data_IF_275393719335
#
_entry.id   IF_275393719335
#
_cell.length_a   1.000
_cell.length_b   1.000
_cell.length_c   1.000
_cell.angle_alpha   90.00
_cell.angle_beta   90.00
_cell.angle_gamma   90.00
#
_symmetry.space_group_name_H-M   'P 1'
#
loop_
_entity.id
_entity.type
_entity.pdbx_description
1 polymer ?
#
# COMPACT_ATOMS: atom_id res chain seq x y z
N UNK A 1 -5.24 -1.88 -3.96
CA UNK A 1 -3.98 -1.35 -5.26
C UNK A 1 -3.38 -2.51 -5.61
N UNK A 2 -2.82 -2.42 -7.13
CA UNK A 2 -2.17 -3.82 -7.47
C UNK A 2 -0.76 -3.00 -7.24
N UNK A 3 0.40 -4.20 -6.83
CA UNK A 3 1.90 -3.78 -6.83
C UNK A 3 2.13 -4.49 -7.97
N UNK A 4 2.65 -3.59 -8.61
CA UNK A 4 3.38 -5.07 -10.26
C UNK A 4 5.15 -4.61 -10.13
N UNK A 5 5.76 -4.28 -9.13
CA UNK A 5 6.73 -4.46 -9.36
C UNK A 5 7.54 -3.99 -8.04
N UNK A 6 8.95 -4.44 -7.20
CA UNK A 6 9.62 -4.40 -6.43
C UNK A 6 11.19 -4.39 -6.69
N UNK A 7 11.71 -3.66 -5.74
CA UNK A 7 13.32 -3.64 -6.03
C UNK A 7 13.44 -4.80 -4.78
N UNK A 8 14.40 -5.81 -4.62
CA UNK A 8 14.56 -6.61 -4.41
C UNK A 8 15.84 -6.25 -3.23
N UNK A 9 15.58 -7.35 -1.93
CA UNK A 9 16.36 -6.42 -0.78
C UNK A 9 15.66 -5.33 -0.29
N UNK A 10 15.04 -4.43 -0.73
CA UNK A 10 14.72 -2.74 -0.12
C UNK A 10 12.66 -3.00 0.04
N UNK A 11 12.18 -3.69 -0.88
CA UNK A 11 10.92 -3.35 -0.73
C UNK A 11 9.89 -4.59 -1.06
N UNK A 12 11.04 -5.93 -0.60
CA UNK A 12 10.13 -6.91 -0.23
C UNK A 12 8.75 -6.70 1.06
N UNK A 13 9.69 -5.97 2.19
CA UNK A 13 8.84 -5.52 3.01
C UNK A 13 7.56 -4.76 2.75
N UNK A 14 7.64 -3.55 1.77
CA UNK A 14 6.72 -2.97 1.80
C UNK A 14 5.41 -3.88 0.95
N UNK A 15 5.76 -4.86 0.32
CA UNK A 15 4.75 -5.70 -0.75
C UNK A 15 4.20 -6.35 0.50
N UNK A 16 5.00 -7.03 1.33
CA UNK A 16 4.33 -8.02 2.48
C UNK A 16 3.56 -7.13 2.91
N UNK A 17 3.33 -5.90 3.87
CA UNK A 17 2.86 -5.27 4.49
C UNK A 17 1.82 -4.90 3.65
N UNK A 18 1.64 -4.38 2.39
CA UNK A 18 0.24 -4.41 1.34
C UNK A 18 -0.16 -5.21 1.60
N UNK A 19 -0.05 -6.37 1.14
CA UNK A 19 -0.86 -8.07 0.71
C UNK A 19 -1.34 -8.48 2.34
N UNK A 20 -0.37 -8.42 3.20
CA UNK A 20 -1.19 -8.88 4.83
C UNK A 20 -2.08 -8.14 5.22
N UNK A 21 -1.78 -6.84 5.54
CA UNK A 21 -2.89 -5.80 5.49
C UNK A 21 -4.62 -6.16 4.80
N UNK A 22 -4.34 -6.39 3.67
CA UNK A 22 -5.72 -6.98 2.71
C UNK A 22 -5.73 -5.31 2.14
N UNK A 23 -4.54 -4.18 1.70
CA UNK A 23 -4.69 -3.13 1.00
C UNK A 23 -4.25 -3.23 -0.08
N UNK A 24 -3.96 -4.40 -0.64
CA UNK A 24 -3.44 -4.62 -2.04
C UNK A 24 -3.11 -5.91 -2.41
N UNK A 25 -2.92 -6.24 -3.73
CA UNK A 25 -2.71 -7.71 -4.32
C UNK A 25 -1.40 -7.69 -5.20
N UNK A 26 -0.46 -8.12 -4.90
CA UNK A 26 0.70 -8.06 -5.50
C UNK A 26 0.48 -9.47 -7.29
N UNK A 27 1.41 -9.12 -8.12
CA UNK A 27 0.92 -9.00 -9.09
C UNK A 27 1.93 -9.10 -10.57
N UNK A 28 3.18 -9.47 -10.65
CA UNK A 28 4.15 -9.68 -11.25
C UNK A 28 3.71 -9.78 -12.94
N UNK A 29 3.17 -10.72 -13.05
CA UNK A 29 2.41 -11.03 -14.12
C UNK A 29 1.73 -10.06 -15.28
N UNK A 30 1.73 -9.72 -15.86
CA UNK A 30 0.61 -9.09 -17.14
C UNK A 30 -0.89 -9.87 -17.18
N UNK A 31 -0.82 -11.14 -17.10
CA UNK A 31 -2.39 -11.79 -17.08
C UNK A 31 -2.35 -11.76 -16.30
N UNK A 32 -2.02 -11.64 -15.09
CA UNK A 32 -2.37 -11.76 -12.99
C UNK A 32 -3.04 -10.16 -13.04
N UNK A 33 -2.49 -9.30 -13.50
CA UNK A 33 -2.95 -7.55 -13.31
C UNK A 33 -4.59 -7.71 -13.83
N UNK A 34 -4.43 -8.15 -15.58
CA UNK A 34 -5.57 -8.32 -15.81
C UNK A 34 -7.13 -8.91 -15.21
N UNK A 35 -6.52 -9.98 -14.96
CA UNK A 35 -7.04 -10.77 -13.47
C UNK A 35 -7.63 -10.07 -13.07
N UNK A 36 -6.54 -9.59 -11.97
CA UNK A 36 -6.91 -8.63 -10.70
C UNK A 36 -8.56 -7.27 -11.05
N UNK A 37 -7.90 -6.72 -12.34
CA UNK A 37 -8.89 -5.49 -12.82
C UNK A 37 -10.07 -6.13 -12.95
N UNK A 38 -10.13 -7.50 -13.85
CA UNK A 38 -11.66 -7.71 -13.84
C UNK A 38 -12.18 -8.46 -13.11
N UNK A 39 -11.97 -9.19 -12.33
CA UNK A 39 -12.39 -9.28 -10.75
C UNK A 39 -12.62 -8.21 -10.03
N UNK A 40 -11.78 -7.05 -10.15
CA UNK A 40 -12.50 -5.58 -8.79
C UNK A 40 -13.55 -5.20 -9.84
N UNK A 41 -13.72 -5.10 -11.36
CA UNK A 41 -14.81 -4.73 -12.17
C UNK A 41 -16.17 -5.20 -12.01
N UNK A 42 -16.25 -6.18 -11.95
CA UNK A 42 -17.60 -7.30 -11.61
C UNK A 42 -17.51 -7.60 -10.25
N UNK A 43 -17.01 -7.44 -9.22
CA UNK A 43 -16.99 -7.06 -7.60
C UNK A 43 -16.45 -6.00 -7.10
N UNK A 44 -17.31 -5.04 -7.22
CA UNK A 44 -17.03 -3.48 -6.67
C UNK A 44 -17.15 -3.43 -5.44
N UNK A 45 -17.78 -4.40 -4.36
CA UNK A 45 -17.90 -4.50 -3.44
C UNK A 45 -16.06 -4.79 -2.98
N UNK A 46 -15.68 -6.30 -3.40
CA UNK A 46 -14.00 -6.39 -3.08
C UNK A 46 -13.15 -5.18 -3.12
N UNK A 47 -13.17 -4.55 -4.43
CA UNK A 47 -12.71 -3.00 -4.75
C UNK A 47 -12.61 -2.40 -3.63
N UNK A 48 -13.76 -2.08 -3.42
CA UNK A 48 -14.27 -1.04 -1.68
C UNK A 48 -13.72 -1.85 -0.84
N UNK A 49 -13.36 -2.72 0.16
CA UNK A 49 -12.67 -3.50 0.93
C UNK A 49 -11.42 -3.15 0.74
N UNK A 50 -10.62 -3.44 0.17
CA UNK A 50 -9.01 -2.91 -0.60
C UNK A 50 -9.32 -1.55 -0.33
N UNK A 51 -9.61 -0.65 -1.12
CA UNK A 51 -10.06 0.72 -0.97
C UNK A 51 -10.06 1.68 0.12
N UNK A 52 -10.86 0.90 1.40
CA UNK A 52 -11.13 1.16 3.05
C UNK A 52 -9.97 0.80 3.56
N UNK A 53 -9.73 -0.19 3.28
CA UNK A 53 -7.77 -0.88 3.89
C UNK A 53 -6.57 -0.29 3.66
N UNK A 54 -6.93 -0.01 2.09
CA UNK A 54 -5.95 1.40 1.88
C UNK A 54 -6.22 2.68 2.47
N UNK A 55 -6.94 3.40 2.63
CA UNK A 55 -7.47 4.16 3.29
C UNK A 55 -6.87 4.50 4.61
N UNK A 56 -7.45 3.00 5.48
CA UNK A 56 -7.32 3.18 6.56
C UNK A 56 -5.16 3.22 7.51
N UNK A 57 -4.78 2.83 6.22
CA UNK A 57 -3.14 2.41 6.67
C UNK A 57 -3.08 4.13 6.13
N UNK A 58 -3.48 5.06 5.26
CA UNK A 58 -2.61 6.45 5.03
C UNK A 58 -2.29 6.59 6.07
N UNK A 59 -0.72 7.20 6.32
CA UNK A 59 -0.87 8.23 7.53
C UNK A 59 -0.24 9.74 6.75
N UNK A 60 -0.99 10.26 6.40
CA UNK A 60 -1.28 11.50 5.78
C UNK A 60 -0.53 12.70 6.14
N UNK A 61 -0.36 12.62 7.39
CA UNK A 61 0.22 13.47 8.29
C UNK A 61 2.13 13.07 9.15
N UNK A 62 2.68 11.56 8.58
CA UNK A 62 3.81 11.10 8.52
C UNK A 62 4.90 12.04 9.08
N UNK A 63 5.08 12.72 7.38
CA UNK A 63 6.49 13.54 7.00
C UNK A 63 6.46 15.05 8.25
N UNK A 64 5.16 15.33 8.40
CA UNK A 64 4.66 16.77 9.09
C UNK A 64 5.80 16.35 10.48
N UNK A 65 4.70 15.19 11.10
CA UNK A 65 5.51 14.54 12.55
C UNK A 65 7.12 14.16 12.51
N UNK A 66 7.44 13.81 11.27
CA UNK A 66 9.24 13.67 11.91
C UNK A 66 9.34 15.09 11.97
N UNK A 67 9.31 16.01 11.03
CA UNK A 67 9.90 17.19 11.23
C UNK A 67 9.32 17.53 12.27
N UNK A 68 8.18 17.74 13.26
CA UNK A 68 8.10 18.63 14.40
C UNK A 68 9.12 17.59 15.29
N UNK A 69 9.28 16.24 15.54
CA UNK A 69 10.01 15.50 15.99
C UNK A 69 11.11 15.61 16.28
N UNK A 70 11.97 16.05 14.86
CA UNK A 70 13.56 16.06 14.91
C UNK A 70 13.78 17.82 15.04
N UNK A 71 12.72 18.59 15.55
CA UNK A 71 12.99 20.09 16.31
C UNK A 71 13.17 20.30 17.62
N UNK A 72 12.11 19.07 17.89
CA UNK A 72 12.30 18.99 19.66
C UNK A 72 13.88 18.22 20.23
N UNK A 73 14.40 17.67 19.11
CA UNK A 73 15.57 16.97 19.64
C UNK A 73 16.75 17.70 19.36
N UNK A 74 16.34 19.18 18.95
CA UNK A 74 17.82 19.74 18.32
C UNK A 74 18.27 20.98 19.41
N UNK A 75 17.39 21.13 20.35
CA UNK A 75 17.30 22.64 21.33
C UNK A 75 17.42 21.93 22.67
N UNK A 76 18.73 20.69 22.59
CA UNK A 76 19.43 20.17 24.00
C UNK A 76 20.87 20.30 23.80
#
# INVERSE_FOLDING_TARGET
>A
MILYGCMPGQEDGNVSYVVNQGAGVWALEPNRIIEVLHNWLDHPTEREKVAVNCRRLARLDASHLVARHRKSTGCD
#
